data_IF_227212356788
#
_entry.id   IF_227212356788
#
_cell.length_a   1.000
_cell.length_b   1.000
_cell.length_c   1.000
_cell.angle_alpha   90.00
_cell.angle_beta   90.00
_cell.angle_gamma   90.00
#
_symmetry.space_group_name_H-M   'P 1'
#
loop_
_entity.id
_entity.type
_entity.pdbx_description
1 polymer ?
#
# COMPACT_ATOMS: atom_id res chain seq x y z
N UNK A 1 -38.98 22.38 -27.46
CA UNK A 1 -39.87 21.42 -26.61
C UNK A 1 -39.03 21.90 -25.31
N UNK A 2 -39.32 23.02 -24.67
CA UNK A 2 -38.70 23.50 -23.12
C UNK A 2 -39.39 22.51 -21.53
N UNK A 3 -38.35 22.04 -21.20
CA UNK A 3 -38.97 21.80 -19.74
C UNK A 3 -38.18 22.49 -18.56
N UNK A 4 -38.89 22.83 -17.47
CA UNK A 4 -38.50 23.55 -16.77
C UNK A 4 -37.98 23.28 -15.41
N UNK A 5 -37.05 23.49 -14.50
CA UNK A 5 -36.90 23.64 -13.21
C UNK A 5 -37.33 23.05 -12.53
N UNK A 6 -36.72 22.10 -11.69
CA UNK A 6 -36.59 21.09 -10.32
C UNK A 6 -35.49 21.83 -9.32
N UNK A 7 -36.17 22.44 -8.40
CA UNK A 7 -35.85 23.43 -7.31
C UNK A 7 -36.48 22.52 -5.91
N UNK A 8 -35.59 21.44 -5.38
CA UNK A 8 -35.96 21.21 -3.90
C UNK A 8 -35.30 21.64 -2.72
N UNK A 9 -35.58 22.01 -1.93
CA UNK A 9 -34.95 22.76 -0.29
C UNK A 9 -34.45 22.23 0.46
N UNK A 10 -33.65 22.53 0.86
CA UNK A 10 -33.23 22.45 2.30
C UNK A 10 -34.01 22.32 3.40
N UNK A 11 -34.07 21.27 4.39
CA UNK A 11 -34.53 21.48 5.98
C UNK A 11 -33.03 21.86 6.93
N UNK A 12 -33.51 23.62 7.18
CA UNK A 12 -32.74 23.40 8.63
C UNK A 12 -33.45 22.84 9.58
N UNK A 13 -32.73 22.57 10.86
CA UNK A 13 -33.24 21.93 11.96
C UNK A 13 -31.96 22.34 12.73
N UNK A 14 -32.25 23.03 14.31
CA UNK A 14 -31.87 23.68 15.45
C UNK A 14 -31.96 23.08 16.18
N UNK A 15 -30.32 23.52 17.55
CA UNK A 15 -30.57 23.40 18.53
C UNK A 15 -30.88 22.29 19.55
N UNK A 16 -29.88 22.09 21.00
CA UNK A 16 -29.39 22.26 21.67
C UNK A 16 -29.12 21.72 22.83
N UNK A 17 -28.41 22.59 24.06
CA UNK A 17 -28.12 22.13 25.61
C UNK A 17 -26.92 20.98 25.92
N UNK A 18 -25.60 20.99 26.39
CA UNK A 18 -25.75 21.72 27.99
C UNK A 18 -26.45 21.10 28.70
N UNK A 19 -25.21 20.09 29.17
CA UNK A 19 -25.03 19.47 31.14
C UNK A 19 -23.67 19.38 31.52
N UNK A 20 -23.27 20.57 32.62
CA UNK A 20 -22.40 20.09 33.59
C UNK A 20 -22.31 19.22 34.72
N UNK A 21 -21.33 18.38 34.94
CA UNK A 21 -21.36 17.58 36.43
C UNK A 21 -20.34 17.72 37.34
N UNK A 22 -20.52 18.44 38.56
CA UNK A 22 -19.73 18.84 39.05
C UNK A 22 -19.29 17.23 39.90
N UNK A 23 -18.00 17.35 40.41
CA UNK A 23 -17.17 16.90 41.85
C UNK A 23 -17.87 16.27 42.74
N UNK A 24 -16.90 14.69 42.93
CA UNK A 24 -16.85 14.04 44.31
C UNK A 24 -15.53 13.79 44.24
N UNK A 25 -14.94 14.70 45.81
CA UNK A 25 -13.72 14.11 46.30
C UNK A 25 -14.10 13.37 47.41
N UNK A 26 -13.64 11.89 47.12
CA UNK A 26 -13.99 11.15 48.39
C UNK A 26 -12.39 11.51 49.18
N UNK A 27 -12.69 11.19 50.93
CA UNK A 27 -11.90 11.50 51.55
C UNK A 27 -10.97 10.33 51.98
N UNK A 28 -9.79 10.80 51.27
CA UNK A 28 -8.56 9.34 51.45
C UNK A 28 -7.82 9.21 52.74
N UNK A 29 -8.40 7.83 52.98
CA UNK A 29 -7.63 7.10 53.79
C UNK A 29 -6.29 7.55 54.52
N UNK A 30 -5.60 7.48 55.63
CA UNK A 30 -4.38 8.03 55.84
C UNK A 30 -3.47 6.77 55.34
N UNK A 31 -2.45 7.26 54.31
CA UNK A 31 -1.47 5.87 54.11
C UNK A 31 -0.25 6.20 54.77
N UNK A 32 -0.42 4.55 55.04
CA UNK A 32 0.68 4.12 56.03
C UNK A 32 2.41 4.92 55.44
N UNK A 33 2.98 5.44 56.07
CA UNK A 33 4.01 5.83 56.10
C UNK A 33 5.25 5.29 56.51
N UNK A 34 4.75 4.49 56.74
CA UNK A 34 5.89 3.42 56.93
C UNK A 34 6.97 2.73 55.85
N UNK A 35 8.09 3.17 55.35
CA UNK A 35 8.99 2.96 54.22
C UNK A 35 9.16 2.00 54.19
N UNK A 36 8.36 1.04 53.21
CA UNK A 36 8.95 -0.06 52.79
C UNK A 36 10.09 -0.44 52.72
N UNK A 37 10.57 -1.82 53.69
CA UNK A 37 11.48 -2.62 53.91
C UNK A 37 12.43 -2.45 52.51
N UNK A 38 13.49 -1.72 52.39
CA UNK A 38 14.20 -1.92 51.39
C UNK A 38 14.69 -3.49 50.51
N UNK A 39 13.68 -3.86 49.97
CA UNK A 39 13.89 -5.25 48.98
C UNK A 39 14.88 -4.83 47.99
N UNK A 40 15.95 -4.88 48.36
CA UNK A 40 17.20 -4.46 47.74
C UNK A 40 17.39 -6.12 46.87
N UNK A 41 16.76 -6.01 46.10
CA UNK A 41 16.53 -7.33 44.97
C UNK A 41 18.48 -7.18 44.23
N UNK A 42 19.27 -8.92 44.83
CA UNK A 42 20.32 -8.89 44.17
C UNK A 42 20.57 -8.13 42.74
N UNK A 43 22.01 -7.88 42.54
CA UNK A 43 22.00 -7.14 41.50
C UNK A 43 22.08 -8.37 40.04
N UNK A 44 21.67 -7.94 39.36
CA UNK A 44 21.71 -9.13 37.85
C UNK A 44 23.04 -9.69 37.67
N UNK A 45 23.24 -10.28 37.75
CA UNK A 45 24.12 -11.57 37.21
C UNK A 45 24.82 -10.78 35.86
N UNK A 46 26.17 -10.18 36.12
CA UNK A 46 26.53 -10.29 35.02
C UNK A 46 26.56 -10.81 33.32
N UNK A 47 26.11 -9.98 32.49
CA UNK A 47 25.66 -10.11 31.54
C UNK A 47 27.27 -11.37 30.39
N UNK A 48 26.98 -12.49 30.46
CA UNK A 48 28.11 -13.04 29.56
C UNK A 48 28.59 -12.42 29.10
N UNK A 49 29.77 -12.42 28.82
CA UNK A 49 31.11 -10.94 27.69
C UNK A 49 30.85 -12.07 26.56
N UNK A 50 30.68 -11.04 25.30
CA UNK A 50 30.83 -11.69 23.95
C UNK A 50 31.95 -12.35 24.08
N UNK A 51 32.25 -13.79 23.74
CA UNK A 51 33.54 -14.20 23.36
C UNK A 51 34.21 -13.52 22.00
N UNK A 52 35.19 -12.70 22.24
CA UNK A 52 35.87 -11.97 20.88
C UNK A 52 36.62 -13.26 20.02
N UNK A 53 36.87 -14.14 20.52
CA UNK A 53 37.38 -15.24 19.80
C UNK A 53 36.24 -16.22 18.77
N UNK A 54 34.61 -15.44 19.16
CA UNK A 54 33.82 -16.59 18.56
C UNK A 54 33.93 -16.14 17.02
N UNK A 55 33.88 -17.05 16.36
CA UNK A 55 34.34 -16.95 14.60
C UNK A 55 32.65 -16.05 14.46
N UNK A 56 32.51 -15.19 13.64
CA UNK A 56 31.42 -14.72 13.23
C UNK A 56 30.71 -14.84 12.29
N UNK A 57 28.97 -14.92 12.96
CA UNK A 57 28.17 -16.10 12.56
C UNK A 57 27.47 -15.36 11.64
N UNK A 58 27.32 -15.80 10.42
CA UNK A 58 26.80 -15.70 9.39
C UNK A 58 25.30 -15.49 9.27
N UNK A 59 24.92 -13.84 9.54
CA UNK A 59 23.55 -13.80 9.54
C UNK A 59 22.80 -14.08 8.48
N UNK A 60 21.55 -14.90 8.00
CA UNK A 60 21.18 -15.27 6.97
C UNK A 60 20.50 -14.22 6.54
N UNK A 61 20.25 -13.43 5.67
CA UNK A 61 20.02 -11.98 5.05
C UNK A 61 18.69 -12.01 5.15
N UNK A 62 17.70 -10.72 5.38
CA UNK A 62 16.70 -10.75 5.72
C UNK A 62 15.87 -11.03 4.77
N UNK A 63 14.80 -11.76 4.33
CA UNK A 63 14.09 -12.43 3.35
C UNK A 63 13.45 -10.97 2.45
N UNK A 64 13.67 -11.07 1.04
CA UNK A 64 13.41 -10.09 0.29
C UNK A 64 12.12 -10.19 -0.08
N UNK A 65 11.30 -9.52 -0.19
CA UNK A 65 10.10 -9.43 -1.43
C UNK A 65 10.40 -10.01 -2.63
N UNK A 66 10.02 -10.68 -3.51
CA UNK A 66 10.24 -10.43 -4.48
C UNK A 66 9.12 -10.19 -5.72
N UNK A 67 8.89 -9.48 -6.27
CA UNK A 67 7.99 -8.99 -7.73
C UNK A 67 7.51 -10.06 -8.43
N UNK A 68 6.21 -9.68 -7.77
CA UNK A 68 5.11 -10.73 -9.16
C UNK A 68 5.44 -9.93 -10.41
N UNK A 69 5.84 -9.27 -10.70
CA UNK A 69 5.95 -8.74 -12.17
C UNK A 69 7.05 -7.73 -12.44
N UNK A 70 7.97 -7.77 -13.02
CA UNK A 70 8.93 -6.97 -13.84
C UNK A 70 9.08 -6.62 -15.79
N UNK A 71 9.27 -6.00 -16.35
CA UNK A 71 9.26 -5.62 -17.65
C UNK A 71 8.74 -4.41 -18.47
N UNK A 72 8.38 -4.75 -19.43
CA UNK A 72 7.63 -3.70 -20.39
C UNK A 72 6.04 -4.66 -20.56
N UNK A 73 5.32 -3.75 -20.80
CA UNK A 73 3.79 -4.06 -20.97
C UNK A 73 2.68 -3.33 -21.64
N UNK A 74 1.90 -3.89 -22.73
CA UNK A 74 1.27 -2.81 -23.51
C UNK A 74 -0.08 -2.28 -22.65
N UNK A 75 -0.61 -1.12 -22.65
CA UNK A 75 -1.78 -0.75 -22.10
C UNK A 75 -2.80 -1.54 -22.49
N UNK A 76 -3.45 -2.31 -21.80
CA UNK A 76 -4.81 -3.28 -22.02
C UNK A 76 -5.87 -2.69 -22.11
N UNK A 77 -5.92 -1.46 -21.06
CA UNK A 77 -7.98 -0.70 -21.32
C UNK A 77 -7.45 0.95 -21.31
N UNK A 78 -8.35 1.64 -21.98
CA UNK A 78 -8.29 3.27 -21.78
C UNK A 78 -7.56 3.72 -21.13
N UNK A 79 -7.76 3.81 -19.49
CA UNK A 79 -7.33 3.72 -18.31
C UNK A 79 -5.97 3.95 -18.03
N UNK A 80 -5.25 2.75 -18.16
CA UNK A 80 -3.92 2.26 -18.54
C UNK A 80 -3.32 3.47 -19.93
N UNK A 81 -4.15 3.77 -20.97
CA UNK A 81 -3.42 4.44 -22.31
C UNK A 81 -3.72 6.09 -21.43
N UNK A 82 -4.22 6.76 -20.51
CA UNK A 82 -4.35 7.56 -20.30
C UNK A 82 -2.98 7.94 -18.83
N UNK A 83 -2.97 6.78 -18.30
CA UNK A 83 -2.41 6.88 -16.92
C UNK A 83 -0.78 7.00 -17.25
N UNK A 84 -0.50 6.02 -18.03
CA UNK A 84 1.16 5.28 -18.14
C UNK A 84 1.09 5.51 -19.82
N UNK A 85 0.47 4.69 -20.80
CA UNK A 85 0.61 4.51 -21.78
C UNK A 85 1.24 2.89 -21.32
N UNK A 86 2.24 3.06 -22.61
CA UNK A 86 3.01 1.84 -22.36
C UNK A 86 3.83 2.02 -21.24
N UNK A 87 4.06 0.86 -20.34
CA UNK A 87 4.19 0.61 -18.87
C UNK A 87 6.18 0.26 -18.86
N UNK A 88 6.76 0.71 -18.57
CA UNK A 88 8.36 -0.12 -17.94
C UNK A 88 7.95 -0.38 -16.59
N UNK A 89 8.02 -1.59 -15.88
CA UNK A 89 8.65 -1.73 -14.31
C UNK A 89 9.34 -2.70 -14.10
N UNK A 90 9.82 -1.63 -13.14
CA UNK A 90 11.17 -2.43 -12.35
C UNK A 90 10.89 -2.16 -11.09
N UNK A 91 12.29 -2.73 -10.69
CA UNK A 91 12.20 -3.00 -8.80
C UNK A 91 11.98 -1.49 -7.91
N UNK A 92 12.89 -1.16 -8.13
CA UNK A 92 12.12 0.54 -7.56
C UNK A 92 11.17 1.68 -8.32
N UNK A 93 11.08 1.45 -9.51
CA UNK A 93 10.77 2.24 -10.64
C UNK A 93 9.42 1.91 -11.59
N UNK A 94 8.36 2.90 -11.87
CA UNK A 94 7.51 2.57 -12.60
C UNK A 94 7.36 3.51 -13.51
N UNK A 95 7.73 3.96 -15.13
CA UNK A 95 7.71 4.49 -16.19
C UNK A 95 6.31 4.33 -17.21
N UNK A 96 5.56 4.95 -17.65
CA UNK A 96 4.84 5.17 -18.44
C UNK A 96 5.47 5.89 -20.07
N UNK A 97 5.31 5.73 -20.77
CA UNK A 97 5.71 6.53 -22.34
C UNK A 97 5.42 7.69 -22.21
N UNK A 98 4.28 7.84 -21.38
CA UNK A 98 3.82 9.07 -21.65
C UNK A 98 4.42 10.53 -20.65
N UNK A 99 5.92 9.82 -19.97
CA UNK A 99 6.54 10.73 -19.06
C UNK A 99 5.94 10.47 -17.93
N UNK A 100 4.35 9.68 -17.55
CA UNK A 100 4.55 9.82 -16.36
C UNK A 100 5.60 8.74 -15.38
N UNK A 101 6.19 8.70 -13.97
CA UNK A 101 6.82 7.99 -13.55
C UNK A 101 6.38 7.83 -11.64
N UNK A 102 6.66 6.60 -11.09
CA UNK A 102 6.56 7.04 -9.72
C UNK A 102 7.93 6.04 -9.54
N UNK A 103 8.81 6.61 -8.23
CA UNK A 103 9.73 5.55 -7.25
C UNK A 103 9.46 5.17 -6.29
N UNK A 104 9.05 3.85 -5.99
CA UNK A 104 8.19 2.92 -5.25
C UNK A 104 9.31 2.21 -4.37
N UNK A 105 8.78 1.80 -3.10
CA UNK A 105 9.53 0.65 -2.54
C UNK A 105 8.32 -0.23 -2.04
N UNK A 106 8.91 -1.43 -2.32
CA UNK A 106 7.99 -2.88 -2.05
C UNK A 106 7.63 -3.04 -0.53
N UNK A 107 6.29 -2.87 -0.02
CA UNK A 107 6.00 -3.13 1.57
C UNK A 107 5.57 -4.26 1.90
N UNK A 108 4.82 -5.19 0.88
CA UNK A 108 4.17 -6.03 1.66
C UNK A 108 3.63 -6.89 0.40
N UNK A 109 3.78 -8.40 0.63
CA UNK A 109 2.88 -9.46 -1.28
C UNK A 109 1.67 -9.26 0.46
N UNK A 110 0.38 -9.67 -0.23
CA UNK A 110 -1.05 -9.43 0.24
C UNK A 110 -1.57 -10.10 -0.84
N UNK A 111 -2.50 -10.81 0.09
CA UNK A 111 -3.97 -11.41 -1.71
C UNK A 111 -4.57 -10.54 -1.20
N UNK A 112 -5.45 -10.91 -2.71
CA UNK A 112 -6.09 -10.82 -3.32
C UNK A 112 -7.54 -10.15 -1.96
N UNK A 113 -7.99 -11.23 -1.09
CA UNK A 113 -8.87 -11.45 0.04
C UNK A 113 -8.76 -10.60 1.09
N UNK A 114 -7.90 -9.54 1.14
CA UNK A 114 -7.14 -8.72 1.80
C UNK A 114 -7.87 -7.32 1.64
N UNK A 115 -7.92 -6.90 2.67
CA UNK A 115 -8.76 -5.79 2.37
C UNK A 115 -7.72 -4.31 2.68
N UNK A 116 -7.90 -3.26 1.60
CA UNK A 116 -7.01 -2.22 1.31
C UNK A 116 -7.63 -0.91 1.91
N UNK A 117 -9.63 -1.03 2.20
CA UNK A 117 -9.99 -0.08 3.35
C UNK A 117 -10.95 -1.07 3.74
N UNK A 118 -12.04 -0.63 5.18
CA UNK A 118 -13.10 -1.48 5.71
C UNK A 118 -14.39 -1.81 4.44
N UNK A 119 -14.27 -2.83 4.19
CA UNK A 119 -15.40 -3.09 2.97
C UNK A 119 -15.04 -2.77 1.63
N UNK A 120 -13.33 -2.75 1.27
CA UNK A 120 -13.22 -3.05 0.22
C UNK A 120 -11.85 -3.88 0.19
N UNK A 121 -12.00 -5.19 -0.75
CA UNK A 121 -10.59 -5.62 -1.18
C UNK A 121 -9.82 -5.82 -2.48
N UNK A 122 -8.83 -5.97 -2.49
CA UNK A 122 -8.11 -5.97 -3.56
C UNK A 122 -8.58 -6.66 -4.66
N UNK A 123 -8.70 -8.30 -4.89
CA UNK A 123 -9.53 -9.18 -5.75
C UNK A 123 -11.17 -8.25 -6.31
N UNK A 124 -11.51 -7.61 -5.55
CA UNK A 124 -12.80 -6.71 -6.21
C UNK A 124 -12.59 -5.84 -6.95
N UNK A 125 -11.36 -4.79 -6.59
CA UNK A 125 -10.69 -3.58 -7.37
C UNK A 125 -10.17 -4.06 -8.50
N UNK A 126 -9.58 -5.28 -8.22
CA UNK A 126 -8.56 -5.68 -9.43
C UNK A 126 -9.43 -6.73 -10.47
N UNK A 127 -10.64 -6.84 -9.98
CA UNK A 127 -11.30 -8.35 -10.72
C UNK A 127 -10.48 -9.50 -10.80
N UNK A 128 -9.96 -10.05 -9.86
CA UNK A 128 -9.08 -11.65 -10.06
C UNK A 128 -9.31 -11.72 -8.48
N UNK A 129 -8.87 -13.29 -8.12
CA UNK A 129 -9.22 -14.35 -7.58
C UNK A 129 -8.68 -14.02 -5.81
N UNK A 130 -9.77 -14.09 -4.87
CA UNK A 130 -8.93 -13.94 -3.49
C UNK A 130 -7.72 -14.54 -2.79
N UNK A 131 -7.74 -15.46 -3.82
CA UNK A 131 -6.26 -16.02 -3.62
C UNK A 131 -5.04 -15.92 -4.81
N UNK A 132 -5.36 -14.44 -4.90
CA UNK A 132 -4.24 -13.76 -6.07
C UNK A 132 -3.10 -13.23 -4.83
N UNK A 133 -1.93 -13.23 -5.54
CA UNK A 133 -0.79 -12.71 -4.63
C UNK A 133 -0.91 -10.97 -5.53
N UNK A 134 -0.86 -10.33 -4.54
CA UNK A 134 -0.58 -8.71 -5.05
C UNK A 134 0.49 -8.17 -3.90
N UNK A 135 1.28 -7.74 -4.92
CA UNK A 135 2.29 -6.80 -4.48
C UNK A 135 1.75 -5.17 -4.18
N UNK A 136 2.50 -5.30 -3.07
CA UNK A 136 2.04 -3.43 -2.54
C UNK A 136 3.17 -2.87 -2.54
N UNK A 137 3.15 -1.50 -3.25
CA UNK A 137 4.51 -0.50 -3.16
C UNK A 137 4.16 0.74 -2.64
N UNK A 138 4.69 1.00 -2.01
CA UNK A 138 4.70 2.18 -1.10
C UNK A 138 5.50 3.46 -2.50
N UNK A 139 4.66 4.70 -2.85
CA UNK A 139 5.03 5.99 -3.76
C UNK A 139 5.75 6.29 -2.93
N UNK A 140 7.04 6.64 -3.31
CA UNK A 140 8.22 7.71 -2.85
C UNK A 140 8.32 9.33 -3.40
N UNK A 141 7.90 8.86 -4.91
CA UNK A 141 7.67 9.95 -5.65
C UNK A 141 6.88 9.66 -6.93
N UNK A 142 6.40 11.22 -7.65
CA UNK A 142 5.66 11.04 -8.12
C UNK A 142 5.63 12.06 -9.40
N UNK A 143 5.86 11.36 -10.60
CA UNK A 143 5.56 12.39 -11.74
C UNK A 143 4.20 11.89 -12.30
N UNK A 144 3.44 13.46 -12.76
CA UNK A 144 2.43 13.07 -13.39
C UNK A 144 2.63 13.05 -15.43
N UNK A 145 1.44 12.58 -16.16
CA UNK A 145 1.73 12.70 -17.49
C UNK A 145 2.33 14.03 -17.98
N UNK A 146 3.53 14.14 -19.55
CA UNK A 146 3.82 15.21 -19.21
C UNK A 146 3.04 16.01 -19.98
N UNK A 147 2.01 15.65 -20.61
CA UNK A 147 0.96 16.22 -21.68
C UNK A 147 -0.49 16.82 -21.30
N UNK A 148 -0.43 15.40 -20.26
CA UNK A 148 -1.78 15.72 -19.31
C UNK A 148 -1.72 15.36 -18.15
N UNK A 149 -1.52 16.47 -16.94
CA UNK A 149 -0.86 16.17 -15.55
C UNK A 149 -2.59 15.34 -14.89
N UNK A 150 -3.68 16.04 -15.45
CA UNK A 150 -4.91 15.58 -14.89
C UNK A 150 -5.17 14.33 -15.17
N UNK A 151 -4.29 13.46 -15.77
CA UNK A 151 -4.38 12.06 -15.68
C UNK A 151 -3.68 11.14 -15.57
N UNK A 152 -2.78 11.86 -14.32
CA UNK A 152 -2.21 10.94 -13.26
C UNK A 152 -3.36 9.97 -12.44
N UNK A 153 -2.85 9.22 -11.86
CA UNK A 153 -3.24 7.57 -11.26
C UNK A 153 -4.18 8.09 -10.09
N UNK A 154 -4.14 9.14 -9.42
CA UNK A 154 -4.99 9.69 -8.63
C UNK A 154 -5.06 11.42 -8.62
N UNK A 155 -5.26 11.34 -10.39
CA UNK A 155 -5.86 12.69 -10.97
C UNK A 155 -5.02 14.04 -10.35
N UNK A 156 -5.46 14.66 -9.63
CA UNK A 156 -5.01 15.70 -8.49
C UNK A 156 -4.45 16.08 -7.14
N UNK A 157 -5.01 14.28 -6.79
CA UNK A 157 -4.25 13.87 -5.32
C UNK A 157 -3.18 13.24 -5.76
N UNK A 158 -1.82 13.41 -4.93
CA UNK A 158 -1.06 12.34 -4.97
C UNK A 158 -0.78 10.82 -4.58
N UNK A 159 -0.55 9.74 -5.41
CA UNK A 159 -0.81 8.08 -4.94
C UNK A 159 0.39 8.26 -3.84
N UNK A 160 -0.48 7.29 -2.91
CA UNK A 160 0.38 6.70 -1.82
C UNK A 160 0.64 5.96 -1.63
N UNK A 161 0.30 4.40 -2.46
CA UNK A 161 0.41 3.08 -2.88
C UNK A 161 0.04 2.65 -4.25
N UNK A 162 0.81 2.07 -4.94
CA UNK A 162 0.35 1.02 -6.02
C UNK A 162 0.32 -0.21 -5.71
N UNK A 163 -1.01 -0.79 -5.92
CA UNK A 163 -1.08 -2.74 -6.05
C UNK A 163 -0.76 -2.91 -7.26
N UNK A 164 0.00 -4.12 -7.19
CA UNK A 164 0.30 -5.66 -8.70
C UNK A 164 -0.28 -6.43 -8.52
N UNK A 165 -0.77 -7.12 -9.62
CA UNK A 165 -1.39 -8.60 -9.47
C UNK A 165 -1.19 -8.89 -11.26
N UNK A 166 -0.01 -10.16 -11.24
CA UNK A 166 -0.04 -10.74 -12.34
C UNK A 166 -0.72 -12.01 -12.52
N UNK A 167 -1.97 -11.75 -13.42
CA UNK A 167 -2.88 -12.87 -13.80
C UNK A 167 -2.99 -13.36 -15.13
N UNK A 168 -2.68 -14.65 -14.94
CA UNK A 168 -2.88 -15.52 -15.98
C UNK A 168 -4.20 -15.94 -16.27
N UNK A 169 -4.32 -15.97 -16.93
CA UNK A 169 -5.79 -16.72 -17.54
C UNK A 169 -5.64 -17.41 -19.19
N UNK A 170 -7.28 -17.82 -19.48
CA UNK A 170 -6.72 -18.61 -20.80
C UNK A 170 -6.89 -17.92 -21.95
N UNK A 171 -6.86 -16.45 -21.93
CA UNK A 171 -6.52 -15.33 -22.86
C UNK A 171 -4.78 -15.10 -22.64
N UNK A 172 -4.33 -15.49 -21.54
CA UNK A 172 -2.88 -15.17 -21.50
C UNK A 172 -2.64 -14.54 -20.10
N UNK A 173 -1.18 -13.95 -20.09
CA UNK A 173 -0.98 -13.21 -18.96
C UNK A 173 -1.37 -11.83 -18.93
N UNK A 174 -1.82 -10.51 -17.70
CA UNK A 174 -2.17 -9.88 -17.48
C UNK A 174 -1.58 -9.15 -16.16
N UNK A 175 -1.07 -7.61 -16.71
CA UNK A 175 -0.56 -7.35 -15.26
C UNK A 175 -1.80 -6.40 -14.97
N UNK A 176 -2.59 -6.69 -13.71
CA UNK A 176 -3.09 -5.38 -13.11
C UNK A 176 -2.81 -4.72 -11.85
N UNK A 177 -3.07 -3.05 -12.80
CA UNK A 177 -2.21 -1.92 -11.55
C UNK A 177 -3.27 -1.48 -10.81
N UNK A 178 -3.54 -1.01 -9.32
CA UNK A 178 -4.31 0.04 -8.86
C UNK A 178 -3.58 0.89 -8.40
N UNK A 179 -4.08 2.17 -8.18
CA UNK A 179 -3.49 3.39 -7.41
C UNK A 179 -4.24 3.66 -6.38
N UNK A 180 -3.86 4.03 -5.47
CA UNK A 180 -4.50 4.14 -3.51
C UNK A 180 -3.83 5.67 -3.28
N UNK A 181 -4.96 6.38 -3.15
CA UNK A 181 -4.54 7.60 -2.12
C UNK A 181 -4.31 7.11 -1.18
N UNK A 182 -3.86 8.31 0.31
CA UNK A 182 -3.51 8.06 1.86
C UNK A 182 -2.16 7.67 2.32
N UNK A 183 -2.16 7.96 3.06
CA UNK A 183 -0.35 7.90 3.67
C UNK A 183 -0.13 6.51 4.79
N UNK A 184 -1.44 6.23 5.27
CA UNK A 184 -1.41 4.77 5.79
C UNK A 184 -1.61 3.44 5.48
N UNK A 185 -0.47 2.63 5.93
CA UNK A 185 -0.41 0.98 5.48
C UNK A 185 -1.99 0.47 4.68
N UNK A 186 -2.20 -0.04 3.71
CA UNK A 186 -3.72 -0.43 3.26
C UNK A 186 -3.91 -1.45 3.91
N UNK A 187 -5.28 -1.60 4.35
CA UNK A 187 -5.56 -2.44 5.34
C UNK A 187 -7.19 -2.03 6.06
N UNK A 188 -7.60 -2.89 6.37
CA UNK A 188 -9.13 -2.84 6.80
C UNK A 188 -9.42 -1.26 7.80
N UNK A 189 -8.23 -1.77 8.91
CA UNK A 189 -8.03 -0.22 10.15
C UNK A 189 -7.72 0.87 9.14
N UNK A 190 -7.66 1.04 8.05
CA UNK A 190 -6.68 2.19 7.57
C UNK A 190 -7.45 3.34 7.36
N UNK A 191 -7.17 4.53 7.67
CA UNK A 191 -8.08 5.82 7.36
C UNK A 191 -7.72 6.42 6.19
N UNK A 192 -8.52 7.09 5.11
CA UNK A 192 -8.40 7.65 4.18
C UNK A 192 -7.12 7.10 3.19
N UNK A 193 -7.56 5.51 3.03
CA UNK A 193 -7.21 4.87 1.53
C UNK A 193 -7.83 4.44 1.00
N UNK A 194 -8.23 5.14 -0.07
CA UNK A 194 -9.44 5.01 -1.38
C UNK A 194 -8.46 4.51 -2.79
N UNK A 195 -9.25 4.02 -3.27
CA UNK A 195 -9.07 3.61 -4.44
C UNK A 195 -8.99 4.88 -5.70
N UNK A 196 -8.18 5.36 -6.46
CA UNK A 196 -8.32 6.00 -7.30
C UNK A 196 -8.34 5.64 -8.21
N UNK A 197 -7.78 4.42 -9.46
CA UNK A 197 -7.70 3.94 -10.61
C UNK A 197 -7.62 2.13 -10.44
N UNK A 198 -7.75 1.14 -11.28
CA UNK A 198 -8.12 0.70 -12.00
C UNK A 198 -7.45 0.27 -13.06
N UNK A 199 -6.35 -0.55 -13.87
CA UNK A 199 -5.31 -0.24 -15.10
C UNK A 199 -4.88 -1.76 -15.12
N UNK A 200 -4.90 -2.21 -16.33
CA UNK A 200 -4.66 -3.53 -17.13
C UNK A 200 -3.78 -3.46 -18.09
N UNK A 201 -2.47 -4.31 -18.34
CA UNK A 201 -1.38 -4.49 -19.02
C UNK A 201 -1.40 -5.27 -19.42
N UNK A 202 -0.93 -5.77 -20.57
CA UNK A 202 0.01 -7.03 -21.23
C UNK A 202 0.99 -6.89 -21.31
N UNK A 203 1.47 -8.40 -21.28
CA UNK A 203 3.47 -8.31 -21.62
C UNK A 203 3.84 -8.15 -23.10
N UNK A 204 4.44 -7.20 -23.37
CA UNK A 204 5.20 -7.15 -24.91
C UNK A 204 5.62 -8.58 -25.43
N UNK A 205 5.22 -9.14 -25.94
CA UNK A 205 5.69 -10.40 -26.78
C UNK A 205 7.70 -10.33 -26.55
N UNK A 206 8.18 -11.10 -25.88
CA UNK A 206 9.54 -11.31 -26.07
C UNK A 206 10.25 -10.66 -25.05
N UNK A 207 9.01 -10.56 -23.92
CA UNK A 207 9.96 -9.16 -22.56
C UNK A 207 9.73 -10.54 -21.53
N UNK A 208 9.14 -11.76 -21.66
CA UNK A 208 9.27 -12.85 -20.82
C UNK A 208 11.00 -13.22 -20.35
N UNK A 209 11.16 -12.84 -18.66
CA UNK A 209 11.97 -13.45 -17.93
C UNK A 209 13.49 -13.56 -18.73
N UNK A 210 14.12 -12.51 -18.54
CA UNK A 210 15.66 -12.59 -19.05
C UNK A 210 16.04 -13.11 -17.60
N UNK A 211 15.30 -14.22 -16.61
CA UNK A 211 16.43 -14.64 -15.65
C UNK A 211 16.34 -16.12 -16.18
N UNK A 212 17.60 -16.74 -17.42
CA UNK A 212 17.53 -18.45 -17.70
C UNK A 212 18.57 -18.32 -18.43
N UNK A 213 19.06 -17.86 -19.05
CA UNK A 213 20.07 -18.00 -19.92
C UNK A 213 21.39 -18.98 -19.72
N UNK A 214 21.28 -19.94 -18.96
CA UNK A 214 22.42 -20.27 -19.11
C UNK A 214 23.27 -20.77 -20.41
N UNK A 215 24.72 -19.99 -20.64
CA UNK A 215 25.20 -20.28 -21.80
C UNK A 215 26.00 -21.82 -21.45
N UNK A 216 25.76 -22.98 -21.84
CA UNK A 216 26.32 -24.20 -22.24
C UNK A 216 27.57 -23.64 -23.26
N UNK A 217 28.73 -23.94 -22.85
CA UNK A 217 29.62 -23.70 -24.00
C UNK A 217 29.77 -25.51 -24.10
N UNK A 218 29.53 -25.25 -25.35
CA UNK A 218 30.11 -26.96 -26.11
C UNK A 218 31.77 -27.51 -25.96
#
# INVERSE_FOLDING_TARGET
MTNPGLTWMAPRVAAALLVAGLSACEPQTPVNTAPPEAITAPPPAANPQPDVNAKPVERAAPPMIKPVALGEFDPGNPVATAVTGKLSLEDTLIKGENGASFTTERVALVSGGDQYSAGATYAQAMIVDASQPIELRRVLEETPPTQSPANALCGGNRTGFIALAKVEDATGETLKLIGLKGTDLPAASANGVELCASTQYFPIAGGGDAEGKKVAKR
#
